data_IF_140792504111
#
_entry.id   IF_140792504111
#
_cell.length_a   1.000
_cell.length_b   1.000
_cell.length_c   1.000
_cell.angle_alpha   90.00
_cell.angle_beta   90.00
_cell.angle_gamma   90.00
#
_symmetry.space_group_name_H-M   'P 1'
#
loop_
_entity.id
_entity.type
_entity.pdbx_description
1 polymer ?
#
# COMPACT_ATOMS: atom_id res chain seq x y z
N UNK A 1 -2.82 -30.44 3.00
CA UNK A 1 -4.23 -29.67 2.87
C UNK A 1 -3.93 -28.51 2.41
N UNK A 2 -3.77 -28.47 0.59
CA UNK A 2 -3.46 -27.17 0.27
C UNK A 2 -4.42 -25.94 0.28
N UNK A 3 -3.42 -24.63 1.13
CA UNK A 3 -4.20 -23.51 0.69
C UNK A 3 -4.03 -22.89 -0.49
N UNK A 4 -5.02 -22.68 -1.07
CA UNK A 4 -5.24 -22.10 -2.77
C UNK A 4 -5.57 -20.55 -2.24
N UNK A 5 -4.44 -20.28 -2.27
CA UNK A 5 -4.18 -18.59 -2.22
C UNK A 5 -5.33 -18.20 -3.75
N UNK A 6 -6.25 -17.75 -3.59
CA UNK A 6 -6.94 -16.88 -4.75
C UNK A 6 -6.61 -15.53 -4.46
N UNK A 7 -6.74 -14.42 -5.75
CA UNK A 7 -6.51 -13.47 -5.56
C UNK A 7 -6.60 -12.67 -4.39
N UNK A 8 -5.77 -11.68 -3.61
CA UNK A 8 -6.46 -11.56 -2.17
C UNK A 8 -6.76 -10.06 -2.64
N UNK A 9 -8.05 -9.51 -2.38
CA UNK A 9 -8.44 -8.21 -2.73
C UNK A 9 -7.79 -6.97 -1.37
N UNK A 10 -7.93 -5.63 -1.85
CA UNK A 10 -7.27 -4.99 -0.94
C UNK A 10 -7.20 -4.57 -0.16
N UNK A 11 -8.78 -5.11 0.26
CA UNK A 11 -9.79 -5.13 1.92
C UNK A 11 -9.42 -6.50 2.22
N UNK A 12 -8.89 -7.49 1.99
CA UNK A 12 -8.64 -8.38 2.49
C UNK A 12 -7.07 -8.20 3.07
N UNK A 13 -6.17 -7.40 2.37
CA UNK A 13 -4.96 -7.11 2.89
C UNK A 13 -4.70 -6.12 3.97
N UNK A 14 -5.77 -5.40 3.90
CA UNK A 14 -6.06 -4.32 4.85
C UNK A 14 -6.63 -5.19 6.33
N UNK A 15 -7.53 -6.26 5.89
CA UNK A 15 -7.89 -7.11 7.18
C UNK A 15 -6.96 -7.73 7.58
N UNK A 16 -5.85 -8.33 7.21
CA UNK A 16 -5.27 -9.24 8.05
C UNK A 16 -3.94 -8.70 8.76
N UNK A 17 -3.41 -7.52 7.91
CA UNK A 17 -2.72 -6.23 8.60
C UNK A 17 -3.04 -5.97 9.88
N UNK A 18 -4.69 -5.98 9.85
CA UNK A 18 -5.13 -5.51 11.46
C UNK A 18 -5.17 -6.36 12.70
N UNK A 19 -5.50 -7.45 11.65
CA UNK A 19 -5.39 -8.95 12.99
C UNK A 19 -4.08 -9.00 13.48
N UNK A 20 -3.04 -8.98 12.41
CA UNK A 20 -1.59 -9.09 12.77
C UNK A 20 -1.26 -7.97 13.81
N UNK A 21 -1.68 -7.20 13.56
CA UNK A 21 -1.04 -5.90 14.43
C UNK A 21 -2.18 -5.69 16.06
N UNK A 22 -3.43 -6.64 15.94
CA UNK A 22 -3.76 -6.71 16.87
C UNK A 22 -2.90 -7.34 18.30
N UNK A 23 -2.79 -8.95 17.41
CA UNK A 23 -2.26 -10.35 18.22
C UNK A 23 -0.89 -9.78 18.73
N UNK A 24 -0.09 -8.82 18.32
CA UNK A 24 1.30 -8.09 18.74
C UNK A 24 1.08 -7.47 19.45
N UNK A 25 0.11 -6.33 19.75
CA UNK A 25 -0.05 -5.67 20.71
C UNK A 25 -0.64 -5.77 21.74
N UNK A 26 -1.79 -7.00 21.51
CA UNK A 26 -2.04 -7.42 22.93
C UNK A 26 -1.45 -8.22 23.67
N UNK A 27 -0.65 -9.17 22.95
CA UNK A 27 0.49 -9.98 23.50
C UNK A 27 2.05 -9.61 24.10
N UNK A 28 2.31 -8.92 22.95
CA UNK A 28 3.99 -8.71 23.67
C UNK A 28 4.02 -7.36 23.97
N UNK A 29 3.24 -6.25 24.21
CA UNK A 29 3.56 -4.72 24.40
C UNK A 29 3.49 -4.95 26.22
N UNK A 30 2.03 -5.71 26.85
CA UNK A 30 2.07 -5.54 27.95
C UNK A 30 3.44 -6.51 28.95
N UNK A 31 3.46 -7.76 28.56
CA UNK A 31 4.38 -8.74 28.96
C UNK A 31 6.26 -7.92 28.70
N UNK A 32 6.56 -6.71 28.26
CA UNK A 32 7.86 -6.23 28.02
C UNK A 32 7.96 -5.53 28.99
N UNK A 33 6.61 -5.09 29.87
CA UNK A 33 6.62 -3.66 30.95
C UNK A 33 6.59 -4.54 32.22
N UNK A 34 6.42 -6.56 32.12
CA UNK A 34 5.75 -7.30 33.17
C UNK A 34 4.21 -6.94 33.65
N UNK A 35 3.39 -6.58 32.78
CA UNK A 35 1.57 -6.58 32.99
C UNK A 35 1.06 -7.33 32.23
N UNK A 36 0.00 -8.26 32.72
CA UNK A 36 -0.76 -9.08 32.43
C UNK A 36 -2.11 -8.55 31.85
N UNK A 37 -1.75 -8.92 30.11
CA UNK A 37 -3.39 -8.32 29.44
C UNK A 37 -4.46 -9.32 30.03
N UNK A 38 -5.50 -8.82 30.18
CA UNK A 38 -6.81 -9.35 30.62
C UNK A 38 -7.80 -8.69 28.73
N UNK A 39 -7.97 -9.95 27.88
CA UNK A 39 -8.60 -9.46 26.92
C UNK A 39 -8.01 -8.37 25.85
N UNK A 40 -8.41 -7.32 25.63
CA UNK A 40 -8.49 -5.87 25.25
C UNK A 40 -8.07 -4.87 26.63
N UNK A 41 -7.97 -5.42 27.50
CA UNK A 41 -7.20 -4.36 28.70
C UNK A 41 -5.87 -4.86 29.61
N UNK A 42 -5.25 -4.02 30.39
CA UNK A 42 -4.40 -4.34 31.17
C UNK A 42 -4.34 -2.95 32.01
N UNK A 43 -4.09 -3.78 33.31
CA UNK A 43 -4.22 -2.87 34.68
C UNK A 43 -2.64 -2.48 35.02
N UNK A 44 -2.86 -1.24 35.37
CA UNK A 44 -1.51 -0.35 35.15
C UNK A 44 -1.82 0.94 36.42
N UNK A 45 -1.11 0.62 37.70
CA UNK A 45 -1.39 1.99 38.84
C UNK A 45 -2.81 1.59 39.18
N UNK A 46 -3.29 1.04 39.18
CA UNK A 46 -4.72 1.05 39.88
C UNK A 46 -5.86 1.36 38.60
N UNK A 47 -5.41 1.79 37.61
CA UNK A 47 -6.47 2.10 36.25
C UNK A 47 -6.49 0.82 35.55
N UNK A 48 -7.17 0.74 34.63
CA UNK A 48 -8.01 -0.23 33.55
C UNK A 48 -7.51 0.47 32.56
N UNK A 49 -6.39 0.42 31.26
CA UNK A 49 -6.48 0.74 30.05
C UNK A 49 -6.21 -0.10 28.97
N UNK A 50 -7.67 0.17 27.94
CA UNK A 50 -7.76 0.01 27.14
C UNK A 50 -6.77 -0.10 25.92
N UNK A 51 -6.46 -1.37 25.05
CA UNK A 51 -5.84 -1.61 23.94
C UNK A 51 -6.50 -1.92 22.75
N UNK A 52 -6.40 -1.41 21.30
CA UNK A 52 -7.14 -1.47 20.61
C UNK A 52 -5.91 -1.24 19.23
N UNK A 53 -6.90 -2.11 18.09
CA UNK A 53 -6.44 -1.86 16.78
C UNK A 53 -7.08 -0.38 15.75
N UNK A 54 -6.99 0.41 15.82
CA UNK A 54 -7.46 1.56 15.19
C UNK A 54 -7.00 1.62 13.72
N UNK A 55 -7.67 0.68 12.50
CA UNK A 55 -7.18 1.67 11.24
C UNK A 55 -7.27 2.67 10.99
N UNK A 56 -6.21 3.49 10.35
CA UNK A 56 -6.92 4.88 9.79
C UNK A 56 -7.46 4.98 8.57
N UNK A 57 -8.37 5.41 8.13
CA UNK A 57 -8.59 5.95 7.08
C UNK A 57 -8.72 6.77 6.37
N UNK A 58 -9.11 7.48 5.37
CA UNK A 58 -9.27 8.70 4.69
C UNK A 58 -10.23 9.42 4.40
N UNK A 59 -10.72 10.40 4.11
CA UNK A 59 -11.70 11.42 4.05
C UNK A 59 -12.24 10.68 2.41
N UNK A 60 -12.97 9.65 2.17
CA UNK A 60 -13.25 9.14 1.21
C UNK A 60 -14.30 10.03 0.21
N UNK A 61 -15.17 10.99 0.81
CA UNK A 61 -16.43 11.72 0.36
C UNK A 61 -15.60 13.07 0.07
N UNK A 62 -14.64 13.40 0.75
CA UNK A 62 -14.31 14.79 0.36
C UNK A 62 -13.06 14.31 -0.96
N UNK A 63 -12.34 13.25 -0.88
CA UNK A 63 -11.40 13.08 -2.20
C UNK A 63 -12.31 12.93 -3.05
N UNK A 64 -13.48 12.38 -3.07
CA UNK A 64 -14.15 12.32 -4.52
C UNK A 64 -14.98 13.35 -4.75
N UNK A 65 -15.07 14.40 -3.95
CA UNK A 65 -15.83 16.03 -4.10
C UNK A 65 -14.28 17.03 -5.05
N UNK A 66 -13.80 16.52 -4.61
CA UNK A 66 -12.28 16.95 -5.16
C UNK A 66 -11.78 16.41 -6.42
N UNK A 67 -11.68 15.21 -6.57
CA UNK A 67 -11.94 14.47 -7.94
C UNK A 67 -13.40 15.20 -9.12
N UNK A 68 -14.05 15.35 -8.54
CA UNK A 68 -15.23 15.51 -9.04
C UNK A 68 -14.83 17.20 -9.60
N UNK A 69 -14.44 17.79 -8.79
CA UNK A 69 -14.16 19.38 -8.86
C UNK A 69 -13.07 19.70 -9.56
N UNK A 70 -12.10 18.62 -9.97
CA UNK A 70 -10.61 18.90 -10.65
C UNK A 70 -11.46 18.82 -12.11
N UNK A 71 -12.10 18.12 -12.68
CA UNK A 71 -12.83 17.90 -13.58
C UNK A 71 -11.62 16.45 -14.16
N UNK A 72 -11.23 16.60 -15.88
CA UNK A 72 -10.58 15.82 -16.46
C UNK A 72 -9.02 16.59 -16.43
N UNK A 73 -8.06 16.29 -15.53
CA UNK A 73 -6.46 17.22 -15.43
C UNK A 73 -5.72 16.43 -16.50
N UNK A 74 -4.94 17.35 -17.07
CA UNK A 74 -4.10 17.70 -17.97
C UNK A 74 -3.33 16.20 -18.12
N UNK A 75 -3.29 15.76 -17.25
CA UNK A 75 -2.55 14.67 -16.92
C UNK A 75 -2.90 13.67 -17.01
N UNK A 76 -4.63 13.40 -16.91
CA UNK A 76 -5.26 12.40 -17.40
C UNK A 76 -5.22 12.48 -18.63
N UNK A 77 -5.61 13.57 -19.44
CA UNK A 77 -5.94 13.70 -20.88
C UNK A 77 -4.52 13.42 -21.47
N UNK A 78 -3.19 13.92 -21.16
CA UNK A 78 -1.80 13.18 -21.46
C UNK A 78 -2.08 11.44 -21.40
N UNK A 79 -2.21 11.00 -20.63
CA UNK A 79 -2.27 9.68 -20.32
C UNK A 79 -3.00 8.51 -21.16
N UNK A 80 -4.07 9.53 -21.54
CA UNK A 80 -5.66 9.05 -22.68
C UNK A 80 -5.12 9.02 -23.71
N UNK A 81 -4.14 10.36 -24.14
CA UNK A 81 -3.70 10.34 -25.39
C UNK A 81 -2.61 9.36 -25.50
N UNK A 82 -1.07 9.38 -24.92
CA UNK A 82 -0.71 8.65 -25.11
C UNK A 82 -1.06 6.60 -24.86
N UNK A 83 -2.28 6.43 -24.40
CA UNK A 83 -2.99 5.08 -24.35
C UNK A 83 -3.03 4.66 -26.05
N UNK A 84 -3.95 5.95 -26.39
CA UNK A 84 -4.20 5.86 -27.95
C UNK A 84 -3.23 5.69 -28.79
N UNK A 85 -1.95 6.85 -28.74
CA UNK A 85 -1.24 6.84 -29.90
C UNK A 85 -0.39 5.61 -29.57
N UNK A 86 0.02 4.76 -28.21
CA UNK A 86 0.80 3.72 -28.45
C UNK A 86 0.35 2.45 -28.71
N UNK A 87 -1.29 2.63 -28.95
CA UNK A 87 -2.15 1.39 -29.10
C UNK A 87 -2.33 0.67 -27.77
N UNK A 88 -2.23 1.37 -26.59
CA UNK A 88 -1.80 0.57 -25.36
C UNK A 88 -3.46 0.11 -24.28
N UNK A 89 -3.54 -0.88 -24.37
CA UNK A 89 -4.86 -1.71 -23.75
C UNK A 89 -5.06 -1.55 -22.13
N UNK A 90 -4.19 -1.52 -21.41
CA UNK A 90 -4.04 -1.01 -20.28
C UNK A 90 -2.41 -0.11 -19.90
N UNK A 91 -3.33 0.73 -18.73
CA UNK A 91 -1.99 1.64 -17.86
C UNK A 91 -2.12 1.31 -16.41
N UNK A 92 -0.86 0.88 -16.29
CA UNK A 92 -0.68 0.23 -14.36
C UNK A 92 -0.16 1.71 -13.82
N UNK A 93 -0.54 2.43 -12.90
CA UNK A 93 -0.44 3.46 -11.95
C UNK A 93 0.06 3.29 -10.80
N UNK A 94 1.25 3.19 -10.13
CA UNK A 94 1.77 3.13 -8.71
C UNK A 94 2.53 4.55 -8.27
N UNK A 95 1.93 4.96 -6.81
CA UNK A 95 2.01 6.12 -6.65
C UNK A 95 2.34 6.03 -5.09
N UNK A 96 3.81 6.47 -4.87
CA UNK A 96 4.75 5.67 -3.46
C UNK A 96 5.32 6.92 -3.37
N UNK A 97 6.26 6.50 -1.73
CA UNK A 97 7.02 7.68 -1.75
C UNK A 97 8.32 6.76 -2.14
N UNK A 98 9.46 7.57 -2.46
CA UNK A 98 11.06 6.85 -3.02
C UNK A 98 11.43 6.65 -1.38
N UNK A 99 11.08 5.02 -1.09
CA UNK A 99 11.29 4.54 -0.18
C UNK A 99 11.11 3.20 -0.09
N UNK A 100 12.56 2.68 0.98
CA UNK A 100 12.83 1.14 0.07
C UNK A 100 11.70 0.47 1.26
N UNK A 101 10.87 0.34 1.47
CA UNK A 101 9.51 -0.22 2.36
C UNK A 101 8.16 -0.14 1.33
N UNK A 102 8.52 0.38 0.15
CA UNK A 102 7.16 0.42 -0.65
C UNK A 102 7.17 -0.43 -2.15
N UNK A 103 8.41 -1.05 -1.91
CA UNK A 103 8.27 -2.53 -2.84
C UNK A 103 8.43 -2.18 -4.36
N UNK A 104 9.03 -0.81 -4.41
CA UNK A 104 8.85 -0.76 -6.19
C UNK A 104 10.17 -1.20 -6.79
N UNK A 105 11.15 -1.73 -6.47
CA UNK A 105 11.97 -3.17 -7.11
C UNK A 105 11.48 -4.19 -7.44
N UNK A 106 10.41 -4.48 -6.63
CA UNK A 106 9.17 -5.94 -6.89
C UNK A 106 8.70 -6.02 -7.35
N UNK A 107 7.87 -4.53 -7.57
CA UNK A 107 6.60 -4.33 -8.53
C UNK A 107 7.52 -4.36 -9.94
N UNK A 108 8.66 -3.39 -10.12
CA UNK A 108 9.10 -3.56 -11.58
C UNK A 108 9.57 -4.94 -11.70
N UNK A 109 10.07 -5.73 -11.04
CA UNK A 109 10.48 -7.11 -11.35
C UNK A 109 9.41 -8.08 -11.53
N UNK A 110 8.11 -7.99 -10.77
CA UNK A 110 6.75 -8.28 -11.33
C UNK A 110 6.02 -7.95 -12.56
N UNK A 111 6.36 -6.73 -13.06
CA UNK A 111 5.91 -6.15 -14.33
C UNK A 111 6.99 -6.88 -15.23
N UNK A 112 8.69 -6.98 -14.98
CA UNK A 112 9.20 -7.62 -16.09
C UNK A 112 8.69 -9.21 -15.86
N UNK A 113 8.78 -9.80 -15.05
CA UNK A 113 7.91 -11.41 -15.48
C UNK A 113 6.62 -11.63 -16.20
N UNK A 114 5.87 -10.51 -15.57
CA UNK A 114 4.47 -10.51 -16.70
C UNK A 114 4.81 -10.23 -17.99
N UNK A 115 5.36 -9.60 -18.21
CA UNK A 115 6.13 -9.00 -19.76
C UNK A 115 6.71 -9.98 -20.48
N UNK A 116 7.45 -11.12 -19.70
CA UNK A 116 8.45 -12.65 -19.74
C UNK A 116 6.96 -13.08 -20.28
N UNK A 117 6.34 -13.75 -19.19
CA UNK A 117 5.32 -14.65 -19.32
C UNK A 117 4.11 -14.64 -20.19
N UNK A 118 3.95 -13.11 -20.65
CA UNK A 118 2.51 -12.82 -21.38
C UNK A 118 2.82 -12.27 -22.66
N UNK A 119 3.91 -12.46 -23.53
CA UNK A 119 4.29 -11.83 -24.66
C UNK A 119 3.74 -10.51 -25.44
N UNK A 120 2.08 -11.04 -25.63
CA UNK A 120 1.49 -10.41 -25.77
C UNK A 120 1.07 -9.43 -25.19
N UNK A 121 0.93 -9.01 -24.03
CA UNK A 121 0.82 -8.21 -23.23
C UNK A 121 2.47 -6.90 -23.60
N UNK A 122 3.25 -7.20 -24.65
CA UNK A 122 4.51 -6.26 -24.77
C UNK A 122 3.82 -5.65 -25.70
N UNK A 123 3.91 -3.93 -25.52
CA UNK A 123 3.42 -2.74 -26.16
C UNK A 123 2.09 -2.36 -26.34
N UNK A 124 1.64 -3.68 -25.66
CA UNK A 124 0.04 -2.88 -24.97
C UNK A 124 -0.24 -2.71 -23.38
N UNK A 125 0.79 -2.82 -22.35
CA UNK A 125 0.77 -2.49 -21.07
C UNK A 125 1.47 -1.43 -20.65
N UNK A 126 1.51 -0.41 -19.92
CA UNK A 126 2.30 0.42 -19.54
C UNK A 126 2.77 0.62 -18.08
N UNK A 127 3.33 0.74 -17.16
CA UNK A 127 3.49 1.36 -15.89
C UNK A 127 4.40 2.30 -15.94
N UNK A 128 3.10 3.25 -15.68
CA UNK A 128 3.67 4.59 -14.53
C UNK A 128 3.53 4.81 -13.22
N UNK A 129 4.95 5.14 -12.74
CA UNK A 129 5.75 4.96 -10.91
C UNK A 129 5.84 6.21 -10.83
N UNK A 130 5.17 6.72 -10.01
CA UNK A 130 5.47 8.15 -9.72
C UNK A 130 5.66 7.88 -8.20
N UNK A 131 7.19 8.30 -8.22
CA UNK A 131 7.74 8.10 -6.60
C UNK A 131 8.11 9.34 -6.50
N UNK A 132 7.81 9.76 -5.27
CA UNK A 132 7.63 11.47 -4.77
C UNK A 132 8.94 11.04 -3.86
N UNK A 133 9.58 12.31 -3.83
CA UNK A 133 10.99 12.23 -2.73
C UNK A 133 10.42 11.64 -1.53
N UNK A 134 11.38 11.47 -0.63
CA UNK A 134 11.26 11.62 0.60
C UNK A 134 12.57 10.90 1.68
N UNK A 135 13.03 11.98 2.38
CA UNK A 135 14.08 11.40 3.55
C UNK A 135 15.26 12.03 3.06
N UNK A 136 15.94 13.01 2.33
CA UNK A 136 16.45 13.28 1.51
C UNK A 136 18.19 13.08 2.63
N UNK A 137 18.00 13.56 3.99
CA UNK A 137 18.68 13.19 4.62
C UNK A 137 19.58 12.21 5.54
N UNK A 138 18.89 10.77 4.95
CA UNK A 138 18.68 9.94 5.38
C UNK A 138 19.72 8.70 4.58
N UNK A 139 20.80 8.09 4.77
CA UNK A 139 21.83 7.52 3.98
C UNK A 139 21.12 6.59 3.49
N UNK A 140 20.58 6.03 4.04
CA UNK A 140 19.63 4.61 3.73
C UNK A 140 18.85 4.62 2.47
N UNK A 141 18.45 6.15 2.20
CA UNK A 141 17.55 6.70 1.16
C UNK A 141 18.14 6.83 -0.31
N UNK A 142 19.65 7.42 0.23
CA UNK A 142 20.34 7.50 -0.89
C UNK A 142 20.62 6.45 -2.04
N UNK A 143 21.10 5.00 -1.54
CA UNK A 143 20.77 3.69 -2.84
C UNK A 143 19.82 4.06 -3.69
N UNK A 144 18.49 4.84 -3.38
CA UNK A 144 17.70 4.55 -4.61
C UNK A 144 17.56 5.63 -4.95
N UNK A 145 17.91 6.79 -4.81
CA UNK A 145 18.22 7.76 -6.42
C UNK A 145 18.89 7.28 -7.67
#
# INVERSE_FOLDING_TARGET
MGLQTGPQTGLELVRRQLDQHRELSFHEHPSILGLEAQGDSVRYDGRVVKIGAFPLGVNAAQIETASQAMGTSDVVTALSGLKSEAGLRHIMLAIDRLDYTKGIPQRLLAVERLLENEPALRGHVALVQIAAPSRDNVPAYGRYR
#
